data_IF_390595578838
#
_entry.id   IF_390595578838
#
_cell.length_a   1.000
_cell.length_b   1.000
_cell.length_c   1.000
_cell.angle_alpha   90.00
_cell.angle_beta   90.00
_cell.angle_gamma   90.00
#
_symmetry.space_group_name_H-M   'P 1'
#
loop_
_entity.id
_entity.type
_entity.pdbx_description
1 polymer ?
#
# COMPACT_ATOMS: atom_id res chain seq x y z
N UNK A 1 -2.62 24.64 -1.92
CA UNK A 1 -2.89 23.83 -3.08
C UNK A 1 -2.36 22.46 -3.00
N UNK A 2 -3.39 21.47 -2.93
CA UNK A 2 -3.15 20.02 -1.77
C UNK A 2 -1.96 19.38 -3.36
N UNK A 3 -0.90 19.24 -3.34
CA UNK A 3 -0.05 18.70 -4.41
C UNK A 3 -0.26 17.35 -4.25
N UNK A 4 -0.90 16.93 -3.58
CA UNK A 4 -0.58 15.34 -3.38
C UNK A 4 -2.41 14.31 -3.38
N UNK A 5 -2.87 15.62 -4.40
CA UNK A 5 -4.29 14.62 -5.10
C UNK A 5 -4.64 13.60 -4.52
N UNK A 6 -4.66 13.51 -3.78
CA UNK A 6 -5.15 12.30 -2.86
C UNK A 6 -4.55 10.98 -2.92
N UNK A 7 -3.21 11.05 -3.08
CA UNK A 7 -2.49 9.93 -3.85
C UNK A 7 -1.83 9.28 -1.98
N UNK A 8 -1.39 10.17 -1.04
CA UNK A 8 -1.18 9.71 0.40
C UNK A 8 -1.86 8.73 1.10
N UNK A 9 -3.34 8.77 0.41
CA UNK A 9 -4.18 8.25 1.83
C UNK A 9 -4.62 8.51 2.73
N UNK A 10 -5.21 8.07 3.44
CA UNK A 10 -6.06 8.38 4.76
C UNK A 10 -4.86 8.66 5.56
N UNK A 11 -4.79 10.20 6.31
CA UNK A 11 -3.85 10.46 7.11
C UNK A 11 -4.64 10.39 8.43
N UNK A 12 -4.28 10.39 9.66
CA UNK A 12 -4.74 10.46 10.85
C UNK A 12 -4.16 11.22 12.01
N UNK A 13 -4.82 12.66 12.47
CA UNK A 13 -4.30 13.39 13.18
C UNK A 13 -5.22 13.11 14.98
N UNK A 14 -4.22 13.98 16.16
CA UNK A 14 -5.18 13.73 17.23
C UNK A 14 -5.04 15.13 18.25
N UNK A 15 -5.93 15.43 19.05
CA UNK A 15 -6.00 16.35 19.35
C UNK A 15 -6.34 16.21 20.89
N UNK A 16 -6.30 17.11 22.12
CA UNK A 16 -6.61 16.44 23.44
C UNK A 16 -7.72 17.32 23.35
N UNK A 17 -7.72 18.85 22.68
CA UNK A 17 -8.62 20.03 22.78
C UNK A 17 -9.66 20.16 21.93
N UNK A 18 -9.50 19.71 20.83
CA UNK A 18 -9.87 20.12 19.06
C UNK A 18 -9.56 21.45 18.78
N UNK A 19 -8.43 22.00 19.15
CA UNK A 19 -7.96 22.85 18.71
C UNK A 19 -6.52 22.88 18.37
N UNK A 20 -5.67 22.18 18.93
CA UNK A 20 -4.10 21.71 18.72
C UNK A 20 -3.99 20.51 18.16
N UNK A 21 -3.74 20.02 17.24
CA UNK A 21 -3.66 19.15 16.30
C UNK A 21 -1.79 18.40 15.66
N UNK A 22 -2.25 17.39 15.91
CA UNK A 22 -0.87 15.96 15.86
C UNK A 22 -0.91 15.53 15.15
N UNK A 23 -0.45 15.29 13.80
CA UNK A 23 -0.01 14.08 12.87
C UNK A 23 0.40 13.17 14.02
N UNK A 24 -0.32 11.53 12.66
CA UNK A 24 -0.08 10.34 13.71
C UNK A 24 1.00 9.46 12.32
N UNK A 25 1.93 9.80 12.63
CA UNK A 25 2.76 8.82 11.68
C UNK A 25 3.74 10.13 10.63
N UNK A 26 3.23 11.16 10.87
CA UNK A 26 4.05 12.37 10.13
C UNK A 26 3.74 12.03 8.43
N UNK A 27 2.69 12.20 8.27
CA UNK A 27 2.03 11.85 6.89
C UNK A 27 2.01 10.76 6.71
N UNK A 28 2.10 9.30 7.54
CA UNK A 28 1.76 7.86 6.82
C UNK A 28 0.06 7.89 6.32
N UNK A 29 0.16 6.98 5.40
CA UNK A 29 -1.22 6.81 4.75
C UNK A 29 -1.43 5.45 5.59
N UNK A 30 -2.54 5.31 6.61
CA UNK A 30 -3.10 4.24 7.16
C UNK A 30 -3.61 2.93 5.95
N UNK A 31 -4.27 3.99 4.97
CA UNK A 31 -4.58 2.72 3.79
C UNK A 31 -4.54 4.13 2.51
N UNK A 32 -4.37 3.25 1.50
CA UNK A 32 -4.06 3.81 0.39
C UNK A 32 -5.31 3.33 -0.66
N UNK A 33 -5.90 3.92 -1.71
CA UNK A 33 -6.54 3.56 -2.62
C UNK A 33 -6.00 2.59 -3.62
N UNK A 34 -6.25 1.54 -3.91
CA UNK A 34 -5.35 0.66 -4.95
C UNK A 34 -6.42 0.17 -6.52
N UNK A 35 -7.20 0.89 -6.50
CA UNK A 35 -8.10 0.99 -7.70
C UNK A 35 -6.97 1.72 -8.73
N UNK A 36 -7.37 0.56 -9.87
CA UNK A 36 -6.52 0.87 -11.01
C UNK A 36 -5.77 0.19 -11.51
N UNK A 37 -5.21 0.10 -12.99
CA UNK A 37 -4.13 -1.01 -12.86
C UNK A 37 -2.74 -0.22 -12.59
N UNK A 38 -1.65 -1.09 -12.90
CA UNK A 38 -0.20 -0.71 -12.86
C UNK A 38 0.36 0.84 -14.10
N UNK A 39 0.46 1.84 -13.12
CA UNK A 39 0.83 3.56 -13.39
C UNK A 39 -0.44 4.13 -13.36
N UNK A 40 -1.53 3.28 -13.20
CA UNK A 40 -2.36 4.33 -13.38
C UNK A 40 -2.72 5.05 -12.00
N UNK A 41 -3.19 6.85 -12.22
CA UNK A 41 -3.53 7.47 -11.26
C UNK A 41 -4.26 6.78 -9.90
N UNK A 42 -3.68 6.22 -8.81
CA UNK A 42 -5.00 5.69 -7.94
C UNK A 42 -5.12 7.22 -6.74
N UNK A 43 -6.27 7.81 -6.36
CA UNK A 43 -6.85 8.89 -5.74
C UNK A 43 -7.77 8.06 -4.47
N UNK A 44 -7.04 8.94 -3.34
CA UNK A 44 -8.12 8.99 -2.37
C UNK A 44 -8.73 10.15 -2.41
N UNK A 45 -10.11 10.34 -2.14
CA UNK A 45 -10.42 12.05 -2.49
C UNK A 45 -11.78 12.30 -1.16
N UNK A 46 -11.53 12.75 -0.39
CA UNK A 46 -12.62 13.32 0.82
C UNK A 46 -12.68 11.97 1.41
N UNK A 47 -11.59 11.10 2.14
CA UNK A 47 -12.04 10.13 2.52
C UNK A 47 -12.22 10.06 3.89
N UNK A 48 -13.70 9.21 4.43
CA UNK A 48 -14.22 9.45 5.06
C UNK A 48 -14.23 8.02 6.33
N UNK A 49 -14.24 8.55 7.58
CA UNK A 49 -13.87 7.33 8.40
C UNK A 49 -15.15 7.29 9.01
N UNK A 50 -15.51 6.18 9.68
CA UNK A 50 -16.63 5.87 10.66
C UNK A 50 -16.47 4.76 11.34
N UNK A 51 -17.38 4.58 12.16
CA UNK A 51 -17.24 3.60 12.99
C UNK A 51 -18.61 2.43 13.71
N UNK A 52 -18.91 1.37 13.32
CA UNK A 52 -20.45 0.93 13.59
C UNK A 52 -20.22 0.62 14.98
N UNK A 53 -21.67 0.06 14.77
CA UNK A 53 -21.85 -0.58 16.37
C UNK A 53 -21.55 -1.82 16.84
N UNK A 54 -20.21 -2.53 16.28
CA UNK A 54 -19.68 -3.48 16.46
C UNK A 54 -18.09 -3.21 16.44
N UNK A 55 -17.91 -1.96 16.32
CA UNK A 55 -16.78 -1.52 17.03
C UNK A 55 -15.78 -1.46 15.38
N UNK A 56 -16.44 -1.50 14.33
CA UNK A 56 -15.36 -1.74 13.08
C UNK A 56 -15.42 -0.96 12.55
N UNK A 57 -14.09 -0.49 12.05
CA UNK A 57 -14.04 1.03 11.14
C UNK A 57 -14.41 1.03 9.79
N UNK A 58 -14.90 1.98 9.22
CA UNK A 58 -15.27 1.87 7.73
C UNK A 58 -14.69 3.06 6.92
N UNK A 59 -13.68 3.20 6.43
CA UNK A 59 -13.36 3.94 5.69
C UNK A 59 -13.71 4.14 4.10
N UNK A 60 -14.20 5.04 3.54
CA UNK A 60 -15.11 5.14 2.30
C UNK A 60 -14.35 6.61 1.66
N UNK A 61 -14.03 6.84 0.46
CA UNK A 61 -13.37 7.63 -0.25
C UNK A 61 -14.04 7.66 -1.73
N UNK A 62 -14.10 9.26 -2.82
CA UNK A 62 -14.16 9.31 -3.63
C UNK A 62 -12.78 8.72 -4.83
N UNK A 63 -13.08 7.80 -5.68
CA UNK A 63 -12.56 7.83 -6.91
C UNK A 63 -11.84 8.80 -7.34
N UNK A 64 -13.11 9.93 -7.97
CA UNK A 64 -12.44 10.91 -9.00
C UNK A 64 -13.49 12.35 -8.21
N UNK A 65 -13.24 13.33 -9.05
CA UNK A 65 -14.01 14.67 -8.77
C UNK A 65 -15.56 14.43 -9.34
N UNK A 66 -15.98 13.57 -10.02
CA UNK A 66 -17.71 13.26 -10.42
C UNK A 66 -18.44 12.79 -8.84
N UNK A 67 -17.47 11.87 -8.17
CA UNK A 67 -18.43 11.90 -6.96
C UNK A 67 -19.04 10.23 -6.98
N UNK A 68 -18.97 10.13 -8.25
CA UNK A 68 -19.83 8.61 -8.18
C UNK A 68 -19.31 7.41 -8.24
N UNK A 69 -18.10 7.33 -8.32
CA UNK A 69 -17.05 5.83 -8.03
C UNK A 69 -16.65 5.95 -6.70
N UNK A 70 -17.07 5.01 -5.76
CA UNK A 70 -16.53 5.00 -4.36
C UNK A 70 -15.56 3.67 -4.29
N UNK A 71 -14.75 3.60 -3.27
CA UNK A 71 -13.64 2.90 -2.16
C UNK A 71 -13.96 2.86 -1.12
N UNK A 72 -14.20 1.45 -0.51
CA UNK A 72 -14.56 1.31 0.90
C UNK A 72 -13.25 0.01 1.50
N UNK A 73 -12.67 0.51 2.18
CA UNK A 73 -12.01 -0.45 3.26
C UNK A 73 -12.40 -0.81 4.53
N UNK A 74 -12.16 -1.51 5.08
CA UNK A 74 -12.83 -1.96 6.86
C UNK A 74 -11.58 -2.09 7.41
N UNK A 75 -11.60 -2.20 8.98
CA UNK A 75 -10.86 -1.86 10.04
C UNK A 75 -11.04 -2.40 11.30
N UNK A 76 -10.73 -3.47 11.71
CA UNK A 76 -10.90 -3.66 13.60
C UNK A 76 -10.17 -2.48 14.45
N UNK A 77 -9.05 -1.79 13.85
CA UNK A 77 -7.74 -1.07 15.01
C UNK A 77 -7.43 -0.11 13.99
N UNK A 78 -7.90 0.34 12.93
CA UNK A 78 -6.91 1.46 11.57
C UNK A 78 -5.56 1.10 11.33
N UNK A 79 -5.04 0.08 12.54
CA UNK A 79 -3.48 -0.34 11.76
C UNK A 79 -3.93 -1.78 10.50
N UNK A 80 -4.85 -2.51 10.50
CA UNK A 80 -4.68 -3.48 9.43
C UNK A 80 -6.16 -2.98 8.71
N UNK A 81 -5.98 -3.16 7.55
CA UNK A 81 -6.98 -2.95 6.04
C UNK A 81 -7.33 -4.39 5.74
N UNK A 82 -8.96 -4.52 5.60
CA UNK A 82 -9.34 -5.50 4.47
C UNK A 82 -9.52 -5.45 3.16
N UNK A 83 -9.18 -5.82 2.38
CA UNK A 83 -9.48 -5.39 1.05
C UNK A 83 -10.53 -4.59 0.87
N UNK A 84 -10.02 -3.74 -0.70
CA UNK A 84 -10.95 -2.18 -0.43
C UNK A 84 -11.67 -3.40 -1.37
N UNK A 85 -13.42 -2.61 -1.71
CA UNK A 85 -14.81 -2.62 -2.40
C UNK A 85 -14.76 -1.50 -3.00
N UNK A 86 -14.89 -1.67 -3.92
CA UNK A 86 -15.52 -0.39 -5.05
C UNK A 86 -16.88 -0.34 -5.85
N UNK A 87 -17.48 0.63 -5.71
CA UNK A 87 -18.87 1.17 -6.39
C UNK A 87 -18.27 2.23 -7.82
N UNK A 88 -19.42 1.42 -8.30
CA UNK A 88 -19.44 2.38 -9.95
C UNK A 88 -20.42 3.22 -9.48
N UNK A 89 -21.48 3.28 -8.74
CA UNK A 89 -22.32 4.29 -8.03
C UNK A 89 -22.26 4.57 -6.93
N UNK A 90 -23.26 5.97 -6.81
CA UNK A 90 -23.27 6.29 -5.20
C UNK A 90 -23.72 5.49 -4.75
N UNK A 91 -23.24 4.79 -3.16
CA UNK A 91 -23.78 4.20 -2.12
C UNK A 91 -25.20 4.64 -1.88
N UNK A 92 -26.15 3.94 -1.34
CA UNK A 92 -27.66 3.88 -1.04
C UNK A 92 -27.38 4.36 0.36
N UNK A 93 -28.55 5.06 0.66
CA UNK A 93 -28.49 5.80 1.87
C UNK A 93 -28.99 3.99 2.62
N UNK A 94 -28.10 3.68 3.67
CA UNK A 94 -27.46 3.06 4.30
C UNK A 94 -26.64 1.99 4.70
N UNK A 95 -25.64 2.57 3.43
CA UNK A 95 -24.36 1.39 3.44
C UNK A 95 -23.18 2.61 4.67
N UNK A 96 -23.99 3.26 6.00
CA UNK A 96 -22.59 3.80 6.28
C UNK A 96 -21.83 4.86 5.56
N UNK A 97 -21.78 5.12 4.68
CA UNK A 97 -20.69 5.61 4.11
C UNK A 97 -21.06 7.19 3.74
N UNK A 98 -22.03 7.48 4.27
CA UNK A 98 -22.39 9.03 4.00
C UNK A 98 -22.70 9.71 5.66
N UNK A 99 -21.70 9.80 6.40
CA UNK A 99 -21.94 10.64 7.45
C UNK A 99 -22.48 12.00 7.41
N UNK A 100 -23.47 12.53 8.17
CA UNK A 100 -23.53 13.86 8.35
C UNK A 100 -23.05 15.02 8.57
N UNK A 101 -21.71 13.97 8.83
CA UNK A 101 -20.49 14.98 9.74
C UNK A 101 -19.93 16.33 8.17
N UNK A 102 -19.89 17.19 9.19
CA UNK A 102 -19.25 18.22 7.92
C UNK A 102 -17.62 18.48 7.71
N UNK A 103 -17.22 18.58 7.04
CA UNK A 103 -15.10 18.19 7.07
C UNK A 103 -15.12 19.80 7.90
N UNK A 104 -14.40 19.66 8.58
CA UNK A 104 -13.75 20.84 9.32
C UNK A 104 -12.10 20.95 8.89
N UNK A 105 -11.81 22.56 8.62
CA UNK A 105 -10.76 22.45 8.83
C UNK A 105 -9.88 22.57 10.25
N UNK A 106 -8.67 22.11 10.34
CA UNK A 106 -7.86 21.89 11.40
C UNK A 106 -6.30 22.61 11.08
N UNK A 107 -5.30 22.89 11.71
CA UNK A 107 -3.88 23.24 11.60
C UNK A 107 -3.29 21.93 12.31
N UNK A 108 -2.76 21.09 11.67
CA UNK A 108 -2.17 19.79 12.27
C UNK A 108 -0.60 20.12 11.78
N UNK A 109 0.54 20.10 12.18
CA UNK A 109 1.54 20.53 12.61
C UNK A 109 1.98 21.88 11.80
N UNK A 110 1.09 23.18 12.04
CA UNK A 110 1.40 24.25 10.89
C UNK A 110 0.72 24.50 9.39
N UNK A 111 0.56 23.12 9.33
CA UNK A 111 -0.46 22.71 8.05
C UNK A 111 -2.07 22.76 8.21
N UNK A 112 -2.74 23.70 7.31
CA UNK A 112 -4.37 23.85 7.56
C UNK A 112 -4.23 22.92 6.24
N UNK A 113 -5.23 21.75 6.96
CA UNK A 113 -5.80 20.53 6.59
C UNK A 113 -7.47 20.14 6.73
N UNK A 114 -8.41 19.66 6.11
CA UNK A 114 -9.28 19.68 6.39
C UNK A 114 -9.95 17.73 6.30
N UNK A 115 -10.65 17.86 7.21
CA UNK A 115 -11.07 16.52 7.53
C UNK A 115 -12.32 16.29 8.42
N UNK A 116 -12.73 15.14 8.83
CA UNK A 116 -13.44 14.70 9.84
C UNK A 116 -13.21 14.40 11.15
N UNK A 117 -13.92 14.68 12.09
CA UNK A 117 -13.30 15.25 13.24
C UNK A 117 -14.08 13.78 14.24
N UNK A 118 -13.81 12.82 14.98
CA UNK A 118 -14.18 12.11 15.69
C UNK A 118 -13.71 11.54 16.85
N UNK A 119 -14.66 11.78 17.96
CA UNK A 119 -14.25 11.40 19.58
C UNK A 119 -14.11 9.73 19.90
N UNK A 120 -12.77 9.87 20.38
CA UNK A 120 -11.88 8.14 20.57
C UNK A 120 -11.28 8.25 21.85
N UNK A 121 -11.21 7.15 22.28
CA UNK A 121 -10.63 6.95 23.30
C UNK A 121 -9.21 7.25 23.36
N UNK A 122 -8.34 7.34 24.43
CA UNK A 122 -6.75 7.94 24.78
C UNK A 122 -6.13 6.35 24.10
N UNK A 123 -6.41 5.39 24.42
CA UNK A 123 -6.34 3.76 24.31
C UNK A 123 -5.67 3.94 22.85
N UNK A 124 -7.14 4.09 21.93
CA UNK A 124 -6.73 3.81 20.34
C UNK A 124 -5.44 5.23 19.78
N UNK A 125 -5.69 6.14 20.29
CA UNK A 125 -4.68 7.21 19.77
C UNK A 125 -3.18 6.39 20.29
N UNK A 126 -3.25 5.96 21.44
CA UNK A 126 -1.97 5.72 22.00
C UNK A 126 -1.58 4.47 21.34
N UNK A 127 -2.49 3.49 20.87
CA UNK A 127 -1.76 2.27 20.18
C UNK A 127 -1.53 2.75 18.49
N UNK A 128 -1.97 3.99 17.94
CA UNK A 128 -1.40 4.03 16.63
C UNK A 128 -0.33 4.86 16.48
N UNK A 129 -0.26 6.11 17.91
CA UNK A 129 1.57 6.17 18.12
C UNK A 129 2.28 5.10 18.34
N UNK A 130 2.08 4.12 19.33
CA UNK A 130 3.07 3.17 19.25
C UNK A 130 3.34 2.30 17.89
N UNK A 131 1.83 2.17 17.38
CA UNK A 131 2.64 1.39 15.49
C UNK A 131 3.37 2.68 14.76
N UNK A 132 3.12 3.33 14.66
CA UNK A 132 3.78 4.06 13.81
C UNK A 132 5.01 4.38 14.14
N UNK A 133 5.39 4.41 15.40
CA UNK A 133 6.68 4.15 16.15
C UNK A 133 7.46 3.40 15.70
N UNK A 134 6.82 2.34 15.75
CA UNK A 134 7.40 0.69 15.56
C UNK A 134 7.63 0.72 14.27
N UNK A 135 6.42 1.17 13.46
CA UNK A 135 7.00 1.20 12.00
C UNK A 135 8.25 1.59 11.54
N UNK A 136 8.76 2.91 11.82
CA UNK A 136 9.42 3.63 11.83
C UNK A 136 11.04 3.12 12.43
N UNK A 137 10.51 2.85 13.07
CA UNK A 137 12.24 1.68 13.63
C UNK A 137 12.39 0.79 13.08
N UNK A 138 11.08 0.03 12.42
CA UNK A 138 11.63 -1.10 11.60
C UNK A 138 12.02 -0.80 10.20
N UNK A 139 11.24 0.23 9.70
CA UNK A 139 11.50 0.66 8.44
C UNK A 139 13.15 1.40 8.28
N UNK A 140 13.95 2.20 9.65
CA UNK A 140 15.31 2.24 9.55
C UNK A 140 16.25 1.09 9.53
N UNK A 141 15.61 -0.12 10.44
CA UNK A 141 16.71 -1.21 10.44
C UNK A 141 16.34 -1.37 9.30
N UNK A 142 15.69 -1.92 8.01
CA UNK A 142 15.88 -2.19 6.88
C UNK A 142 16.42 -1.95 5.99
N UNK A 143 16.48 -0.29 5.78
CA UNK A 143 17.02 0.33 5.25
C UNK A 143 18.51 -0.12 4.99
N UNK A 144 18.99 -0.33 3.67
CA UNK A 144 19.92 -0.84 2.96
C UNK A 144 20.97 0.05 3.25
N UNK A 145 20.66 0.98 3.17
CA UNK A 145 22.33 2.12 3.33
C UNK A 145 23.12 1.87 4.74
N UNK A 146 24.43 1.06 4.04
CA UNK A 146 25.38 1.10 4.71
C UNK A 146 26.43 2.08 5.42
N UNK A 147 26.37 3.12 4.85
CA UNK A 147 26.86 4.42 5.74
C UNK A 147 26.98 4.29 7.25
N UNK A 148 26.00 4.65 7.59
CA UNK A 148 25.47 4.58 8.94
C UNK A 148 25.66 3.19 9.82
N UNK A 149 25.73 2.01 9.42
CA UNK A 149 25.69 0.58 10.12
C UNK A 149 26.47 1.03 11.37
N UNK A 150 27.75 1.03 11.22
CA UNK A 150 28.10 1.51 12.52
C UNK A 150 28.05 2.33 13.73
N UNK A 151 26.87 3.42 13.09
CA UNK A 151 26.08 3.99 14.27
C UNK A 151 25.02 3.46 14.63
N UNK A 152 23.87 2.89 13.74
CA UNK A 152 22.87 1.52 13.96
C UNK A 152 23.13 0.97 14.83
N UNK A 153 24.01 0.13 14.64
CA UNK A 153 24.37 -1.68 14.90
C UNK A 153 25.69 -1.16 16.14
N UNK A 154 25.89 0.10 16.80
CA UNK A 154 26.92 0.25 17.87
C UNK A 154 26.67 -0.61 19.16
N UNK A 155 24.88 -0.66 19.31
CA UNK A 155 25.04 -1.53 20.63
C UNK A 155 24.50 -2.72 20.47
N UNK A 156 24.97 -3.85 19.10
CA UNK A 156 24.34 -4.71 18.87
C UNK A 156 25.82 -5.58 19.60
N UNK A 157 25.39 -6.60 20.41
CA UNK A 157 26.46 -7.57 20.92
C UNK A 157 26.67 -8.69 19.32
N UNK A 158 28.05 -9.26 19.47
CA UNK A 158 28.00 -10.37 18.34
C UNK A 158 27.68 -11.51 18.55
N UNK A 159 26.85 -12.23 17.14
CA UNK A 159 26.33 -13.41 17.97
C UNK A 159 27.04 -14.88 17.04
N UNK A 160 28.09 -15.48 18.19
CA UNK A 160 28.50 -16.71 17.45
C UNK A 160 27.45 -17.69 16.93
N UNK A 161 27.45 -18.07 15.74
CA UNK A 161 26.77 -19.10 15.63
C UNK A 161 27.88 -20.69 14.45
N UNK A 162 27.88 -22.09 15.49
CA UNK A 162 28.08 -23.11 15.09
C UNK A 162 27.22 -23.72 14.28
N UNK A 163 27.79 -24.18 13.09
CA UNK A 163 26.78 -24.62 11.84
C UNK A 163 27.46 -25.96 12.27
N UNK A 164 27.29 -27.41 12.18
CA UNK A 164 27.37 -28.73 12.34
C UNK A 164 27.06 -29.27 11.05
N UNK A 165 27.70 -29.64 10.04
CA UNK A 165 26.89 -30.06 8.94
C UNK A 165 27.42 -31.53 9.29
N UNK A 166 26.38 -32.85 9.20
CA UNK A 166 26.34 -33.93 9.53
C UNK A 166 26.19 -34.87 8.21
N UNK A 167 26.91 -35.34 7.49
CA UNK A 167 26.92 -35.43 5.98
C UNK A 167 26.19 -37.36 6.32
N UNK A 168 26.45 -38.06 7.64
CA UNK A 168 26.24 -39.25 7.56
C UNK A 168 24.60 -39.63 7.81
N UNK A 169 24.01 -38.22 8.43
CA UNK A 169 22.77 -38.22 8.72
C UNK A 169 21.99 -37.61 7.11
N UNK A 170 22.18 -37.42 6.07
CA UNK A 170 21.95 -36.87 4.68
C UNK A 170 20.93 -37.95 4.07
N UNK A 171 19.71 -37.45 3.67
CA UNK A 171 18.66 -38.22 2.94
C UNK A 171 19.02 -38.06 1.64
N UNK A 172 18.30 -38.67 1.00
CA UNK A 172 18.74 -38.68 -0.87
C UNK A 172 17.60 -37.96 -1.39
N UNK A 173 17.69 -36.79 -1.74
CA UNK A 173 16.94 -35.81 -2.43
C UNK A 173 16.35 -36.53 -3.84
N UNK A 174 15.33 -36.31 -4.02
CA UNK A 174 14.77 -36.84 -5.58
C UNK A 174 15.47 -35.67 -6.61
N UNK A 175 15.85 -36.64 -8.04
CA UNK A 175 16.49 -35.81 -8.93
C UNK A 175 15.52 -35.23 -9.45
N UNK A 176 14.21 -35.13 -8.93
CA UNK A 176 13.31 -34.31 -9.65
C UNK A 176 12.32 -33.63 -8.75
N UNK A 177 13.26 -32.87 -7.53
CA UNK A 177 12.79 -32.17 -6.64
C UNK A 177 13.55 -30.57 -7.12
N UNK A 178 13.98 -30.74 -8.24
CA UNK A 178 14.79 -29.49 -9.03
C UNK A 178 13.71 -28.72 -9.72
N UNK A 179 13.11 -27.31 -8.81
CA UNK A 179 12.34 -26.76 -10.03
C UNK A 179 13.49 -24.97 -10.30
N UNK A 180 13.06 -24.60 -10.85
CA UNK A 180 13.46 -23.31 -11.57
C UNK A 180 12.46 -22.03 -10.93
N UNK A 181 12.37 -20.96 -10.74
CA UNK A 181 11.97 -20.08 -10.50
C UNK A 181 12.16 -19.44 -12.36
N UNK A 182 10.93 -19.54 -12.28
CA UNK A 182 10.73 -18.80 -14.19
C UNK A 182 9.41 -17.89 -13.81
N UNK A 183 10.07 -16.36 -14.52
CA UNK A 183 9.58 -15.22 -14.60
C UNK A 183 9.70 -14.49 -15.93
N UNK A 184 8.82 -14.27 -16.61
CA UNK A 184 9.05 -13.59 -17.99
C UNK A 184 9.22 -12.10 -17.77
N UNK A 185 10.46 -11.96 -17.41
CA UNK A 185 11.33 -10.98 -17.43
C UNK A 185 12.47 -10.57 -18.43
N UNK A 186 11.97 -9.35 -19.09
CA UNK A 186 13.29 -8.85 -20.31
C UNK A 186 14.14 -10.33 -21.43
N UNK A 187 12.37 -10.64 -21.25
CA UNK A 187 12.26 -11.92 -22.89
C UNK A 187 13.14 -13.01 -22.55
N UNK A 188 12.47 -13.19 -20.87
CA UNK A 188 13.58 -14.33 -20.45
C UNK A 188 12.71 -15.75 -20.73
N UNK A 189 11.39 -16.05 -21.19
CA UNK A 189 10.59 -16.75 -22.07
C UNK A 189 11.09 -16.54 -23.61
N UNK A 190 10.68 -15.97 -24.41
CA UNK A 190 11.24 -15.13 -25.82
C UNK A 190 12.68 -15.00 -25.81
N UNK A 191 13.12 -16.31 -26.53
CA UNK A 191 14.82 -16.04 -26.65
C UNK A 191 15.29 -16.60 -25.51
N UNK A 192 14.85 -16.79 -24.35
CA UNK A 192 15.44 -17.48 -23.24
C UNK A 192 15.40 -19.57 -23.44
N UNK A 193 14.12 -19.42 -22.76
CA UNK A 193 13.68 -20.62 -22.20
C UNK A 193 13.91 -21.22 -23.21
N UNK A 194 13.03 -21.24 -24.13
CA UNK A 194 12.69 -21.51 -25.22
C UNK A 194 13.57 -21.64 -26.73
N UNK A 195 14.40 -20.74 -26.15
CA UNK A 195 15.56 -20.73 -27.29
C UNK A 195 14.71 -19.68 -28.48
N UNK A 196 14.10 -19.24 -28.34
CA UNK A 196 12.90 -18.48 -29.74
C UNK A 196 13.62 -16.93 -29.82
N UNK A 197 13.82 -16.74 -30.98
CA UNK A 197 14.51 -15.53 -31.31
C UNK A 197 14.16 -14.52 -31.79
N UNK A 198 12.35 -15.29 -32.31
CA UNK A 198 11.37 -14.36 -33.06
C UNK A 198 10.19 -13.83 -31.84
N UNK A 199 10.50 -12.58 -31.75
CA UNK A 199 9.49 -11.83 -30.40
C UNK A 199 8.01 -11.41 -31.05
N UNK A 200 7.28 -11.21 -30.01
CA UNK A 200 5.76 -11.74 -30.63
C UNK A 200 5.05 -12.46 -32.10
N UNK A 201 5.88 -13.60 -31.64
CA UNK A 201 5.37 -15.00 -32.72
C UNK A 201 4.19 -15.26 -32.96
N UNK A 202 3.43 -14.74 -32.15
CA UNK A 202 1.88 -15.64 -31.54
C UNK A 202 0.89 -14.41 -31.74
N UNK A 203 1.62 -13.18 -32.55
CA UNK A 203 0.96 -11.81 -32.46
C UNK A 203 -0.29 -11.65 -31.31
N UNK A 204 0.26 -11.78 -30.08
CA UNK A 204 -0.74 -11.57 -28.76
C UNK A 204 -0.59 -10.48 -28.41
N UNK A 205 0.73 -9.77 -28.53
CA UNK A 205 0.54 -8.51 -28.23
C UNK A 205 -0.33 -8.07 -28.41
N UNK A 206 -0.61 -6.36 -27.46
CA UNK A 206 -1.87 -5.68 -27.08
C UNK A 206 -1.60 -4.68 -26.86
N UNK A 207 -1.99 -3.17 -27.03
CA UNK A 207 -1.84 -2.51 -26.22
C UNK A 207 -2.45 -2.45 -24.34
N UNK A 208 -3.12 -3.24 -24.06
CA UNK A 208 -3.25 -3.41 -22.68
C UNK A 208 -2.11 -3.62 -21.65
N UNK A 209 -0.92 -4.53 -22.19
CA UNK A 209 0.29 -5.76 -21.91
C UNK A 209 1.66 -4.16 -21.55
N UNK A 210 1.18 -2.69 -21.24
CA UNK A 210 1.59 -1.70 -20.86
C UNK A 210 2.72 -1.21 -21.46
N UNK A 211 3.03 -1.40 -22.57
CA UNK A 211 3.98 -0.95 -23.60
C UNK A 211 3.79 0.17 -24.15
N UNK A 212 4.81 1.10 -24.53
CA UNK A 212 5.00 2.33 -25.71
C UNK A 212 3.80 1.96 -26.50
N UNK A 213 3.22 3.27 -26.83
CA UNK A 213 2.77 3.30 -28.00
C UNK A 213 3.04 2.97 -29.14
N UNK A 214 2.40 2.25 -29.77
CA UNK A 214 2.30 1.36 -30.79
C UNK A 214 2.48 0.21 -30.78
N UNK A 215 2.55 -0.38 -29.48
CA UNK A 215 2.88 -2.54 -29.07
C UNK A 215 1.31 -2.75 -29.20
N UNK A 216 0.86 -3.35 -30.29
CA UNK A 216 0.25 -3.96 -30.80
C UNK A 216 0.13 -5.23 -31.51
N UNK A 217 -0.35 -6.32 -32.00
CA UNK A 217 -0.75 -7.46 -32.52
C UNK A 217 0.71 -7.47 -33.18
N UNK A 218 0.86 -6.35 -34.22
CA UNK A 218 2.10 -6.40 -35.33
C UNK A 218 3.00 -5.73 -34.61
N UNK A 219 3.38 -5.82 -33.13
CA UNK A 219 4.86 -5.22 -33.02
C UNK A 219 6.00 -6.01 -33.23
N UNK A 220 6.82 -5.99 -33.38
CA UNK A 220 8.20 -6.81 -33.97
C UNK A 220 8.07 -7.25 -35.32
N UNK A 221 7.05 -6.74 -36.10
CA UNK A 221 6.66 -7.57 -37.32
C UNK A 221 6.75 -6.18 -38.38
N UNK A 222 7.80 -6.26 -39.56
CA UNK A 222 7.42 -5.02 -40.86
C UNK A 222 6.63 -5.96 -41.74
N UNK A 223 6.02 -5.26 -42.24
CA UNK A 223 5.45 -5.72 -43.55
C UNK A 223 5.95 -5.25 -44.74
#
# INVERSE_FOLDING_TARGET
>A
TVKDAGRSGLKLAWSPDADCWFSIGNGYGYVRCDYGTWGAEKRMLNPHLTRDAKGVWHCAWQLNESGKEWGQATSPDLMKWNPQTYYLQTPGEGTGIRGSETRKKAVVDGVVEQGYMQKVAWEEVDRLLKFVDYRAYRDQLHNERTEQDGQRFAGLAPVSLQLTIRPEEAKPISDKLMGIFFEDINYGADGGLYAELVQNRDFEYSSKDGAPQGFDSGYAWSI
#
